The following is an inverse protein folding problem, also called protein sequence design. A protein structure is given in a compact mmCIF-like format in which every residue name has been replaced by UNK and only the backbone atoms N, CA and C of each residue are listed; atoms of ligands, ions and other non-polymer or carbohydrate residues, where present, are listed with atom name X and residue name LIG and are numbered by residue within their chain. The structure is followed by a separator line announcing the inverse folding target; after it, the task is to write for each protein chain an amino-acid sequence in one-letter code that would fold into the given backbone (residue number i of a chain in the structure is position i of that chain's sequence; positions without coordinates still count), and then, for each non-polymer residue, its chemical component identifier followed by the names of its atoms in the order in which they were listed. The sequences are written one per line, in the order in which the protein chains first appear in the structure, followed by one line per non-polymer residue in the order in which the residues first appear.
data_IF_202695983461
#
_entry.id   IF_202695983461
#
_cell.length_a   1.000
_cell.length_b   1.000
_cell.length_c   1.000
_cell.angle_alpha   90.00
_cell.angle_beta   90.00
_cell.angle_gamma   90.00
#
_symmetry.space_group_name_H-M   'P 1'
#
loop_
_entity.id
_entity.type
_entity.pdbx_description
1 polymer ?
#
# COMPACT_ATOMS: atom_id res chain seq x y z
N UNK A 1 9.25 -27.12 8.59
CA UNK A 1 9.84 -25.28 9.58
C UNK A 1 10.12 -24.62 8.20
N UNK A 2 8.59 -23.89 7.99
CA UNK A 2 8.10 -22.99 7.09
C UNK A 2 8.54 -21.46 7.20
N UNK A 3 9.80 -21.11 6.30
CA UNK A 3 10.15 -19.66 6.53
C UNK A 3 8.85 -19.43 5.95
N UNK A 4 8.31 -18.56 6.59
CA UNK A 4 7.66 -17.18 6.43
C UNK A 4 8.24 -16.21 5.83
N UNK A 5 8.22 -16.32 4.40
CA UNK A 5 9.13 -15.36 3.69
C UNK A 5 8.41 -13.84 4.65
N UNK A 6 9.05 -12.93 5.03
CA UNK A 6 8.87 -11.47 5.11
C UNK A 6 9.09 -11.17 3.97
N UNK A 7 8.27 -10.94 3.15
CA UNK A 7 8.59 -10.05 1.64
C UNK A 7 9.40 -8.45 2.28
N UNK A 8 10.52 -8.28 1.56
CA UNK A 8 11.45 -7.84 1.77
C UNK A 8 11.18 -6.71 1.57
N UNK A 9 11.43 -4.76 2.07
CA UNK A 9 11.12 -3.92 0.78
C UNK A 9 11.63 -4.22 -0.55
N UNK A 10 13.25 -4.40 -0.12
CA UNK A 10 13.24 -4.99 -1.57
C UNK A 10 12.94 -6.00 -2.82
N UNK A 11 12.19 -6.78 -2.08
CA UNK A 11 11.29 -7.58 -3.21
C UNK A 11 10.40 -6.44 -3.86
N UNK A 12 9.92 -5.52 -3.21
CA UNK A 12 8.68 -4.26 -3.56
C UNK A 12 9.34 -3.53 -5.04
N UNK A 13 10.44 -2.97 -4.53
CA UNK A 13 11.49 -2.30 -5.74
C UNK A 13 11.72 -3.34 -6.91
N UNK A 14 12.54 -4.32 -6.51
CA UNK A 14 12.65 -5.46 -7.61
C UNK A 14 11.48 -6.00 -8.28
N UNK A 15 10.21 -5.73 -7.69
CA UNK A 15 8.98 -6.70 -8.48
C UNK A 15 8.49 -5.55 -9.30
N UNK A 16 8.43 -4.42 -9.06
CA UNK A 16 8.25 -3.28 -9.92
C UNK A 16 9.12 -2.80 -11.27
N UNK A 17 10.31 -3.06 -10.66
CA UNK A 17 11.12 -2.75 -11.58
C UNK A 17 11.19 -4.50 -12.52
N UNK A 18 10.92 -5.32 -12.48
CA UNK A 18 10.51 -6.34 -13.08
C UNK A 18 9.50 -5.74 -14.27
N UNK A 19 8.17 -6.01 -13.42
CA UNK A 19 7.32 -5.87 -13.97
C UNK A 19 7.23 -4.23 -15.06
N UNK A 20 7.74 -3.54 -15.22
CA UNK A 20 7.90 -2.39 -15.51
C UNK A 20 8.84 -2.87 -17.08
N UNK A 21 10.03 -4.19 -16.37
CA UNK A 21 10.89 -3.95 -17.82
C UNK A 21 10.43 -4.90 -19.05
N UNK A 22 9.57 -5.71 -18.04
CA UNK A 22 7.91 -6.60 -18.86
C UNK A 22 7.35 -5.66 -19.95
N UNK A 23 7.56 -4.40 -19.86
CA UNK A 23 6.34 -3.00 -20.74
C UNK A 23 4.70 -3.54 -20.17
N UNK A 24 4.80 -3.83 -18.88
CA UNK A 24 3.49 -3.36 -17.78
C UNK A 24 3.18 -2.01 -17.44
N UNK A 25 2.16 -1.75 -17.61
CA UNK A 25 2.01 -0.26 -16.72
C UNK A 25 2.22 -0.47 -14.98
N UNK A 26 2.67 0.27 -14.29
CA UNK A 26 2.68 -0.10 -13.18
C UNK A 26 2.82 1.36 -12.04
N UNK A 27 2.19 1.13 -10.76
CA UNK A 27 1.86 2.01 -9.76
C UNK A 27 2.44 1.38 -8.19
N UNK A 28 3.47 2.11 -7.81
CA UNK A 28 4.05 2.06 -6.16
C UNK A 28 2.97 3.09 -5.50
N UNK A 29 2.69 2.41 -4.30
CA UNK A 29 1.94 2.71 -3.51
C UNK A 29 3.25 3.32 -1.97
N UNK A 30 3.42 4.06 -1.47
CA UNK A 30 3.83 4.46 -0.56
C UNK A 30 3.42 5.18 0.86
N UNK A 31 3.38 4.36 1.89
CA UNK A 31 3.15 5.58 3.51
C UNK A 31 3.93 6.56 3.42
N UNK A 32 3.35 7.19 3.76
CA UNK A 32 3.99 8.55 3.73
C UNK A 32 4.50 9.59 4.86
N UNK A 33 2.88 9.40 5.51
CA UNK A 33 2.79 9.75 6.85
C UNK A 33 2.02 8.63 7.98
N UNK A 34 2.36 8.60 9.08
CA UNK A 34 1.47 8.05 10.09
C UNK A 34 1.50 8.38 11.35
N UNK A 35 -0.43 9.16 11.70
CA UNK A 35 -0.42 9.15 13.06
C UNK A 35 -0.81 7.90 14.07
N UNK A 36 -0.96 8.17 15.77
CA UNK A 36 -1.02 7.24 16.70
C UNK A 36 -0.83 5.71 16.25
N UNK A 37 -1.09 4.34 16.40
CA UNK A 37 -0.73 3.40 16.24
C UNK A 37 -0.84 2.53 15.15
N UNK A 38 -0.33 3.12 14.09
CA UNK A 38 -0.31 2.64 12.70
C UNK A 38 0.11 1.38 12.21
N UNK A 39 -0.29 0.52 11.58
CA UNK A 39 -0.19 -0.94 11.54
C UNK A 39 0.72 -1.25 10.59
N UNK A 40 1.82 -0.44 9.78
CA UNK A 40 2.68 -0.23 8.58
C UNK A 40 3.61 1.05 8.91
N UNK A 41 4.94 1.21 9.21
CA UNK A 41 5.77 2.54 9.04
C UNK A 41 5.69 3.30 8.05
N UNK A 42 6.04 4.57 8.07
CA UNK A 42 6.70 5.47 6.97
C UNK A 42 7.47 4.81 6.28
N UNK A 43 7.28 4.93 5.09
CA UNK A 43 8.68 4.03 4.04
C UNK A 43 7.55 2.60 3.45
N UNK A 44 6.77 1.97 4.13
CA UNK A 44 6.00 0.94 3.76
C UNK A 44 5.47 0.91 1.74
N UNK A 45 5.49 -0.29 1.55
CA UNK A 45 5.56 0.25 -0.12
C UNK A 45 4.17 -1.29 -0.21
N UNK A 46 3.67 -0.71 -1.65
CA UNK A 46 3.08 -1.89 -2.04
C UNK A 46 3.36 -1.46 -3.89
N UNK A 47 3.70 -2.17 -4.57
CA UNK A 47 3.52 -1.88 -6.35
C UNK A 47 2.23 -3.10 -6.58
N UNK A 48 1.46 -2.40 -8.10
CA UNK A 48 0.55 -2.80 -8.32
C UNK A 48 0.63 -2.35 -9.85
N UNK A 49 0.45 -3.64 -10.70
CA UNK A 49 0.25 -3.49 -11.83
C UNK A 49 -1.11 -3.91 -12.82
N UNK A 50 -1.09 -3.05 -13.76
CA UNK A 50 -2.35 -3.04 -14.58
C UNK A 50 -3.36 -4.59 -14.46
N UNK A 51 -2.66 -5.27 -14.32
CA UNK A 51 -3.90 -6.70 -13.89
C UNK A 51 -4.20 -6.51 -12.53
N UNK A 52 -3.98 -5.83 -11.44
CA UNK A 52 -4.15 -6.18 -9.68
C UNK A 52 -3.11 -6.82 -9.28
N UNK A 53 -2.56 -7.65 -10.17
CA UNK A 53 -1.48 -8.29 -9.29
C UNK A 53 -0.59 -7.10 -8.17
N UNK A 54 -0.30 -7.74 -7.03
CA UNK A 54 0.37 -6.58 -6.10
C UNK A 54 1.08 -7.69 -5.14
N UNK A 55 2.27 -6.81 -4.73
CA UNK A 55 3.56 -6.87 -3.85
C UNK A 55 3.89 -6.35 -3.10
N UNK A 56 4.01 -6.50 -1.49
CA UNK A 56 4.11 -5.49 -0.39
C UNK A 56 3.08 -5.26 0.21
N UNK A 57 2.77 -4.19 1.08
CA UNK A 57 1.74 -3.89 2.03
C UNK A 57 1.85 -2.55 3.12
N UNK A 58 0.98 -1.74 2.85
CA UNK A 58 1.23 -0.46 3.50
C UNK A 58 -0.05 -0.68 4.22
N UNK A 59 -0.74 -1.58 4.96
CA UNK A 59 -1.14 -1.28 6.14
C UNK A 59 -1.27 -3.12 6.83
N UNK A 60 -1.40 -4.39 6.52
CA UNK A 60 -0.86 -5.78 6.52
C UNK A 60 -2.99 -6.32 6.29
N UNK A 61 -3.47 -5.82 5.91
CA UNK A 61 -5.17 -6.21 5.27
C UNK A 61 -5.92 -5.06 5.24
N UNK A 62 -6.47 -4.21 5.53
CA UNK A 62 -7.52 -3.79 6.22
C UNK A 62 -7.90 -2.68 4.78
N UNK A 63 -7.01 -2.31 3.91
CA UNK A 63 -6.87 -1.14 2.95
C UNK A 63 -6.52 -1.62 1.85
N UNK A 64 -5.40 -2.55 1.62
CA UNK A 64 -4.78 -2.87 0.50
C UNK A 64 -5.93 -3.25 -0.49
N UNK A 65 -7.00 -2.97 -0.61
CA UNK A 65 -8.02 -3.39 -1.72
C UNK A 65 -8.12 -2.01 -2.50
N UNK A 66 -8.44 -1.21 -1.53
CA UNK A 66 -8.80 0.18 -1.94
C UNK A 66 -7.11 1.23 -2.34
N UNK A 67 -6.02 0.70 -1.94
CA UNK A 67 -5.03 1.57 -2.30
C UNK A 67 -4.32 0.40 -3.80
N UNK A 68 -4.64 -0.82 -3.86
CA UNK A 68 -4.93 -1.36 -5.40
C UNK A 68 -5.84 -0.56 -6.42
N UNK A 69 -7.26 -0.18 -5.99
CA UNK A 69 -7.87 0.41 -6.73
C UNK A 69 -7.86 1.81 -7.24
N UNK A 70 -7.07 2.61 -6.14
CA UNK A 70 -6.38 4.40 -6.61
C UNK A 70 -5.26 4.25 -7.38
N UNK A 71 -4.25 2.96 -6.79
CA UNK A 71 -2.79 2.69 -7.84
C UNK A 71 -3.88 2.33 -9.35
N UNK A 72 -4.57 1.58 -9.97
CA UNK A 72 -5.29 1.27 -10.85
C UNK A 72 -5.70 2.54 -12.08
N UNK A 73 -6.14 3.42 -10.75
CA UNK A 73 -6.78 4.87 -11.18
C UNK A 73 -5.71 5.53 -11.76
N UNK A 74 -4.25 5.58 -10.68
CA UNK A 74 -3.21 6.54 -11.21
C UNK A 74 -2.55 5.84 -12.30
N UNK A 75 -2.46 4.17 -12.75
CA UNK A 75 -2.19 4.14 -13.83
C UNK A 75 -2.63 4.21 -15.12
N UNK A 76 -3.98 4.47 -14.85
CA UNK A 76 -4.95 5.23 -15.74
C UNK A 76 -5.22 6.24 -16.31
N UNK A 77 -4.77 7.13 -15.88
CA UNK A 77 -4.97 9.10 -15.51
C UNK A 77 -3.83 9.32 -15.65
N UNK A 78 -2.80 8.50 -15.25
CA UNK A 78 -1.27 9.04 -15.25
C UNK A 78 -0.63 10.29 -14.42
N UNK A 79 -1.85 10.31 -13.09
CA UNK A 79 -1.92 11.26 -12.15
C UNK A 79 -1.38 10.78 -10.82
N UNK A 80 -0.38 11.30 -9.82
CA UNK A 80 -0.35 10.80 -8.54
C UNK A 80 -1.36 11.28 -8.10
N UNK A 81 -1.58 10.36 -6.50
CA UNK A 81 -2.52 10.76 -5.83
C UNK A 81 -2.27 10.71 -4.40
N UNK A 82 -2.48 11.47 -3.19
CA UNK A 82 -2.44 11.30 -1.99
C UNK A 82 -3.64 11.28 -1.45
N UNK A 83 -3.87 9.76 -0.54
CA UNK A 83 -4.92 9.20 0.35
C UNK A 83 -4.50 8.85 1.41
N UNK A 84 -5.54 9.23 2.09
CA UNK A 84 -5.71 9.20 3.92
C UNK A 84 -6.87 8.03 3.74
N UNK A 85 -6.09 6.78 5.17
CA UNK A 85 -7.00 6.29 5.73
C UNK A 85 -6.80 6.28 6.82
N UNK A 86 -7.97 5.72 7.88
CA UNK A 86 -7.88 5.73 9.29
C UNK A 86 -8.57 3.96 9.27
N UNK A 87 -7.57 3.35 10.40
CA UNK A 87 -7.88 2.23 10.32
C UNK A 87 -8.86 2.07 12.48
N UNK A 88 -9.92 2.24 12.19
CA UNK A 88 -10.72 2.37 13.50
C UNK A 88 -11.28 0.61 13.44
N UNK A 89 -11.10 0.06 14.23
CA UNK A 89 -11.13 -1.71 14.33
C UNK A 89 -12.55 -1.42 15.00
N UNK A 90 -13.19 -2.29 13.71
CA UNK A 90 -14.92 -2.63 12.93
C UNK A 90 -15.33 -2.65 14.66
N UNK A 91 -15.26 -3.01 15.38
CA UNK A 91 -15.38 -3.45 17.19
C UNK A 91 -15.50 -2.83 18.32
N UNK A 92 -14.66 -1.46 17.93
CA UNK A 92 -14.11 -0.22 18.99
C UNK A 92 -14.79 0.55 19.48
N UNK A 93 -16.00 0.62 18.51
CA UNK A 93 -16.66 2.10 19.04
C UNK A 93 -17.75 2.29 20.33
N UNK A 94 -17.97 1.02 21.28
CA UNK A 94 -18.84 0.73 22.07
C UNK A 94 -17.92 1.01 23.67
N UNK A 95 -16.81 1.25 23.62
CA UNK A 95 -15.88 1.16 24.95
C UNK A 95 -14.81 1.61 25.06
N UNK A 96 -14.50 2.67 24.19
CA UNK A 96 -13.41 3.85 24.40
C UNK A 96 -11.99 3.01 24.17
N UNK A 97 -11.87 2.05 23.63
CA UNK A 97 -10.33 2.10 22.73
C UNK A 97 -10.32 1.90 21.60
N UNK A 98 -9.02 3.50 21.36
CA UNK A 98 -8.81 3.80 19.70
C UNK A 98 -7.46 3.21 19.78
N UNK A 99 -7.43 1.78 18.90
CA UNK A 99 -6.51 1.75 17.84
C UNK A 99 -6.74 2.68 16.94
N UNK A 100 -6.29 4.47 17.13
CA UNK A 100 -6.93 5.38 16.41
C UNK A 100 -5.50 5.74 15.47
N UNK A 101 -5.21 4.43 14.47
CA UNK A 101 -4.47 4.56 13.81
C UNK A 101 -4.47 5.25 12.41
N UNK A 102 -3.71 6.36 11.76
CA UNK A 102 -3.77 7.05 10.86
C UNK A 102 -2.99 6.85 9.94
N UNK A 103 -2.88 6.71 8.35
CA UNK A 103 -2.02 6.33 7.05
C UNK A 103 -2.06 7.44 6.19
N UNK A 104 -1.17 7.96 5.57
CA UNK A 104 -1.24 8.68 4.43
C UNK A 104 -0.15 8.05 3.47
N UNK A 105 -0.70 8.19 2.17
CA UNK A 105 0.05 7.23 1.27
C UNK A 105 -0.32 7.95 0.09
N UNK A 106 0.98 7.93 -0.50
CA UNK A 106 1.02 8.42 -1.37
C UNK A 106 1.63 7.32 -2.78
N UNK A 107 0.52 7.93 -3.87
CA UNK A 107 0.40 6.82 -5.11
C UNK A 107 0.91 7.32 -6.50
N UNK A 108 1.66 6.61 -6.93
CA UNK A 108 2.40 7.39 -7.96
C UNK A 108 2.67 6.33 -9.68
N UNK A 109 2.65 6.14 -10.47
CA UNK A 109 3.21 5.60 -11.85
C UNK A 109 4.67 5.43 -11.81
N UNK A 110 5.03 4.18 -11.88
CA UNK A 110 6.75 3.64 -12.11
C UNK A 110 6.74 3.76 -13.91
N UNK A 111 7.02 5.65 -13.61
CA UNK A 111 7.81 6.05 -15.46
C UNK A 111 9.37 5.37 -15.45
#
# INVERSE_FOLDING_TARGET
MSETQIAGYDDVLEQGARWKAEGKAVAIATVVTTWGSSPRPVGSQLVVDESSNFVGSVSGGCIEGAVIDEALGVIKEGKPRLVKYGVTNEMAWEVGLSCGGKVEIFVEKLE
#
